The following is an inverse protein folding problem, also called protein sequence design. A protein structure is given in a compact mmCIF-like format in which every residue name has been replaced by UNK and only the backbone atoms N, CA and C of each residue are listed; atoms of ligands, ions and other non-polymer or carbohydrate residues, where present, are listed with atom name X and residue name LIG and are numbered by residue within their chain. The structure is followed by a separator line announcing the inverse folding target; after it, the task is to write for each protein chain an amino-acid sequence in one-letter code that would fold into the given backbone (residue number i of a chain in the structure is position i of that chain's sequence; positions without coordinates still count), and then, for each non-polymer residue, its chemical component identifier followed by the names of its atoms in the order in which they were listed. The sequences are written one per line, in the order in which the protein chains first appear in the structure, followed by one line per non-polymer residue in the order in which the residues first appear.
data_IF_187140038065
#
_entry.id   IF_187140038065
#
_cell.length_a   1.000
_cell.length_b   1.000
_cell.length_c   1.000
_cell.angle_alpha   90.00
_cell.angle_beta   90.00
_cell.angle_gamma   90.00
#
_symmetry.space_group_name_H-M   'P 1'
#
loop_
_entity.id
_entity.type
_entity.pdbx_description
1 polymer ?
#
# COMPACT_ATOMS: atom_id res chain seq x y z
N UNK A 1 0.54 6.93 13.77
CA UNK A 1 0.03 6.06 13.19
C UNK A 1 -1.61 5.40 13.94
N UNK A 2 -2.67 4.78 12.80
CA UNK A 2 -3.72 4.01 13.88
C UNK A 2 -3.28 3.09 12.95
N UNK A 3 -2.59 2.38 12.36
CA UNK A 3 -2.92 1.00 11.81
C UNK A 3 -1.22 0.54 10.99
N UNK A 4 -0.93 -0.33 11.24
CA UNK A 4 0.35 -1.22 10.89
C UNK A 4 0.11 -2.14 9.55
N UNK A 5 0.42 -2.43 8.26
CA UNK A 5 0.71 -3.40 7.55
C UNK A 5 1.74 -3.77 7.53
N UNK A 6 2.09 -5.36 8.27
CA UNK A 6 3.56 -5.96 8.10
C UNK A 6 3.31 -6.81 6.38
N UNK A 7 4.76 -6.87 5.47
CA UNK A 7 4.99 -7.17 4.90
C UNK A 7 4.83 -8.90 5.13
N UNK A 8 5.14 -9.80 4.38
CA UNK A 8 4.96 -11.09 4.35
C UNK A 8 5.85 -11.75 6.17
N UNK A 9 5.30 -12.48 6.58
CA UNK A 9 6.15 -12.97 7.91
C UNK A 9 5.80 -13.99 7.46
N UNK A 10 5.43 -15.02 7.11
CA UNK A 10 5.06 -16.47 7.29
C UNK A 10 6.54 -17.07 6.91
N UNK A 11 6.31 -18.43 7.29
CA UNK A 11 7.78 -18.81 6.84
C UNK A 11 7.80 -19.34 5.09
N UNK A 12 9.30 -18.83 4.98
CA UNK A 12 9.64 -18.51 3.05
C UNK A 12 11.25 -18.65 2.77
N UNK A 13 11.76 -19.64 2.43
CA UNK A 13 12.86 -19.56 1.47
C UNK A 13 13.55 -18.41 1.47
N UNK A 14 13.11 -17.47 0.52
CA UNK A 14 13.45 -15.75 0.31
C UNK A 14 13.36 -15.05 1.50
N UNK A 15 14.47 -13.81 1.12
CA UNK A 15 14.39 -12.86 2.12
C UNK A 15 13.19 -11.41 1.97
N UNK A 16 12.67 -11.68 0.92
CA UNK A 16 11.04 -10.79 1.30
C UNK A 16 9.84 -11.53 1.51
N UNK A 17 10.32 -12.84 1.74
CA UNK A 17 8.45 -13.41 2.55
C UNK A 17 7.64 -13.82 1.32
N UNK A 18 7.66 -13.49 0.20
CA UNK A 18 6.37 -13.67 -0.76
C UNK A 18 6.27 -14.79 -1.31
N UNK A 19 6.79 -16.16 -1.35
CA UNK A 19 7.16 -17.21 -1.81
C UNK A 19 6.49 -18.21 -0.25
N UNK A 20 5.64 -18.10 0.19
CA UNK A 20 5.23 -19.03 1.35
C UNK A 20 5.50 -20.84 1.58
N UNK A 21 6.06 -21.23 2.11
CA UNK A 21 5.95 -22.35 2.92
C UNK A 21 4.93 -22.68 3.33
N UNK A 22 4.48 -21.91 4.28
CA UNK A 22 3.10 -22.40 5.30
C UNK A 22 2.26 -21.02 5.43
N UNK A 23 1.15 -21.16 5.84
CA UNK A 23 0.11 -20.16 5.93
C UNK A 23 0.32 -20.10 7.46
N UNK A 24 0.00 -20.94 8.10
CA UNK A 24 0.16 -21.13 9.67
C UNK A 24 1.08 -20.49 10.21
N UNK A 25 2.54 -20.29 10.05
CA UNK A 25 3.60 -19.76 10.60
C UNK A 25 4.06 -18.87 10.91
N UNK A 26 5.05 -18.61 11.76
CA UNK A 26 5.91 -17.43 11.74
C UNK A 26 7.32 -17.82 11.17
N UNK A 27 7.49 -17.14 10.04
CA UNK A 27 9.24 -17.45 10.11
C UNK A 27 10.07 -17.14 11.14
N UNK A 28 10.67 -18.37 11.30
CA UNK A 28 12.16 -17.77 12.75
C UNK A 28 12.30 -17.08 12.42
N UNK A 29 13.05 -16.20 11.90
CA UNK A 29 13.71 -14.74 11.81
C UNK A 29 13.10 -13.64 12.11
N UNK A 30 11.67 -13.91 12.18
CA UNK A 30 10.69 -12.45 12.89
C UNK A 30 10.26 -12.88 13.94
N UNK A 31 10.85 -14.11 14.66
CA UNK A 31 10.11 -14.66 15.76
C UNK A 31 8.85 -15.52 16.29
N UNK A 32 8.48 -15.71 17.27
CA UNK A 32 7.64 -16.90 17.68
C UNK A 32 5.91 -16.47 17.33
N UNK A 33 5.12 -17.15 17.57
CA UNK A 33 3.53 -17.22 17.19
C UNK A 33 3.20 -16.10 18.53
N UNK A 34 4.10 -16.50 19.60
CA UNK A 34 3.58 -15.41 20.55
C UNK A 34 4.16 -14.38 21.11
N UNK A 35 5.32 -14.06 19.89
CA UNK A 35 6.17 -12.48 19.81
C UNK A 35 4.94 -11.99 18.94
N UNK A 36 4.21 -12.81 17.71
CA UNK A 36 3.29 -12.44 17.27
C UNK A 36 1.83 -11.69 17.53
N UNK A 37 1.58 -12.74 18.53
CA UNK A 37 0.48 -12.32 19.73
C UNK A 37 0.88 -11.31 20.22
N UNK A 38 1.88 -11.06 21.04
CA UNK A 38 2.16 -9.95 22.01
C UNK A 38 2.45 -8.47 21.49
N UNK A 39 2.94 -8.54 19.83
CA UNK A 39 2.81 -7.02 19.25
C UNK A 39 1.33 -6.96 18.96
N UNK A 40 0.34 -7.76 18.49
CA UNK A 40 -0.93 -7.42 18.17
C UNK A 40 -1.60 -6.71 19.79
N UNK A 41 -1.08 -7.80 20.89
CA UNK A 41 -2.06 -7.01 21.99
C UNK A 41 -1.52 -5.81 22.10
N UNK A 42 -0.13 -5.67 22.03
CA UNK A 42 0.84 -4.17 21.84
C UNK A 42 0.17 -2.76 21.30
N UNK A 43 -0.36 -3.30 19.87
CA UNK A 43 -0.85 -2.34 19.11
C UNK A 43 -2.22 -2.18 19.55
N UNK A 44 -3.10 -2.77 19.33
CA UNK A 44 -4.73 -2.75 20.04
C UNK A 44 -4.64 -2.08 21.16
N UNK A 45 -4.06 -2.12 22.60
CA UNK A 45 -3.86 -1.27 23.38
C UNK A 45 -3.83 0.42 23.22
N UNK A 46 -2.55 0.74 21.76
CA UNK A 46 -2.26 1.89 21.63
C UNK A 46 -3.62 2.57 20.42
N UNK A 47 -4.04 1.44 20.42
CA UNK A 47 -5.70 1.57 19.24
C UNK A 47 -5.02 1.33 18.03
N UNK A 48 -3.96 0.79 17.55
CA UNK A 48 -3.11 0.55 15.81
C UNK A 48 -3.84 -0.62 15.93
N UNK A 49 -4.22 -0.98 14.31
CA UNK A 49 -4.79 -1.70 14.34
C UNK A 49 -3.58 -2.74 13.14
N UNK A 50 -3.54 -3.63 13.32
CA UNK A 50 -2.52 -4.69 12.33
C UNK A 50 -3.34 -5.29 11.33
N UNK A 51 -3.03 -5.13 10.13
CA UNK A 51 -2.84 -5.91 8.94
C UNK A 51 -1.93 -6.56 8.17
N UNK A 52 -2.09 -8.09 8.33
CA UNK A 52 -1.10 -8.98 7.62
C UNK A 52 -1.35 -8.80 5.84
N UNK A 53 0.07 -8.90 5.17
CA UNK A 53 0.32 -9.32 3.91
C UNK A 53 -0.05 -10.94 3.62
N UNK A 54 -1.45 -10.71 2.95
CA UNK A 54 -1.64 -12.49 2.26
C UNK A 54 -1.36 -12.53 1.06
N UNK A 55 -0.13 -13.60 0.54
CA UNK A 55 -0.20 -13.77 -0.53
C UNK A 55 -0.45 -14.98 -1.10
N UNK A 56 -1.84 -15.00 -1.94
CA UNK A 56 -2.37 -15.98 -1.95
C UNK A 56 -2.65 -16.28 -3.87
N UNK A 57 -1.98 -15.69 -4.40
CA UNK A 57 -2.18 -16.02 -5.70
C UNK A 57 -1.06 -17.01 -6.26
N UNK A 58 0.03 -16.93 -5.47
CA UNK A 58 0.94 -18.58 -5.36
C UNK A 58 1.54 -19.25 -4.02
N UNK A 59 2.50 -19.92 -3.98
CA UNK A 59 3.05 -20.45 -3.26
C UNK A 59 4.22 -20.46 -3.35
N UNK A 60 5.07 -21.09 -2.67
CA UNK A 60 6.59 -21.25 -3.12
C UNK A 60 6.99 -22.60 -3.58
N UNK A 61 7.57 -22.53 -4.60
CA UNK A 61 7.83 -24.21 -5.03
C UNK A 61 8.54 -25.27 -4.35
N UNK A 62 8.94 -24.39 -3.27
CA UNK A 62 9.16 -25.72 -1.70
C UNK A 62 7.74 -25.50 -0.53
N UNK A 63 6.72 -25.00 -1.27
CA UNK A 63 5.47 -25.77 -0.12
C UNK A 63 5.26 -26.97 -0.22
N UNK A 64 5.21 -27.44 0.93
CA UNK A 64 4.56 -29.21 1.00
C UNK A 64 3.61 -29.56 0.07
N UNK A 65 2.53 -28.61 -0.34
CA UNK A 65 1.33 -29.05 -1.09
C UNK A 65 1.70 -29.17 -2.32
N UNK A 66 2.67 -27.88 -3.32
CA UNK A 66 3.50 -28.18 -4.18
C UNK A 66 4.32 -29.35 -4.58
N UNK A 67 5.44 -29.59 -3.56
CA UNK A 67 6.12 -30.74 -3.69
C UNK A 67 5.15 -32.40 -3.88
N UNK A 68 3.66 -32.22 -3.15
CA UNK A 68 3.25 -33.62 -2.83
C UNK A 68 2.77 -33.52 -4.67
N UNK A 69 2.44 -32.42 -5.33
CA UNK A 69 1.55 -32.87 -6.34
C UNK A 69 2.28 -33.28 -7.28
N UNK A 70 3.60 -32.61 -7.33
CA UNK A 70 4.59 -32.26 -8.39
C UNK A 70 5.40 -33.78 -8.27
N UNK A 71 5.77 -34.55 -6.95
CA UNK A 71 6.35 -35.84 -7.11
C UNK A 71 5.01 -37.28 -7.77
N UNK A 72 3.63 -36.61 -7.51
CA UNK A 72 2.19 -37.47 -7.59
C UNK A 72 2.21 -37.37 -9.24
N UNK A 73 2.70 -36.31 -10.03
CA UNK A 73 2.60 -36.09 -11.16
C UNK A 73 3.56 -36.77 -11.96
N UNK A 74 5.30 -36.66 -11.37
CA UNK A 74 6.21 -37.70 -12.08
C UNK A 74 5.82 -38.73 -11.82
N UNK A 75 5.18 -39.55 -11.22
CA UNK A 75 5.44 -40.81 -11.53
C UNK A 75 3.98 -41.18 -11.70
N UNK A 76 3.23 -40.23 -12.66
CA UNK A 76 1.83 -40.60 -13.29
C UNK A 76 1.87 -41.16 -14.19
N UNK A 77 2.61 -41.08 -14.95
CA UNK A 77 2.81 -41.47 -16.19
C UNK A 77 1.38 -40.92 -17.26
N UNK A 78 1.58 -41.92 -17.84
CA UNK A 78 0.09 -41.71 -19.11
C UNK A 78 -1.71 -41.61 -18.53
N UNK A 79 -1.43 -41.86 -16.90
CA UNK A 79 -2.23 -41.44 -15.96
C UNK A 79 -3.22 -40.34 -16.24
N UNK A 80 -4.52 -40.28 -16.28
CA UNK A 80 -4.98 -38.59 -15.50
C UNK A 80 -4.64 -38.53 -14.42
N UNK A 81 -5.03 -37.22 -13.52
CA UNK A 81 -4.60 -36.88 -12.22
C UNK A 81 -5.92 -37.21 -11.63
N UNK A 82 -5.63 -37.59 -10.33
CA UNK A 82 -6.85 -38.15 -9.34
C UNK A 82 -7.25 -37.38 -7.86
N UNK A 83 -7.82 -36.35 -7.73
CA UNK A 83 -7.26 -35.90 -6.39
C UNK A 83 -7.93 -36.69 -5.09
N UNK A 84 -8.60 -37.91 -5.43
CA UNK A 84 -8.44 -39.06 -4.13
C UNK A 84 -6.97 -39.21 -3.72
N UNK A 85 -6.47 -39.73 -5.00
CA UNK A 85 -4.81 -39.83 -4.77
C UNK A 85 -4.03 -39.14 -4.32
N UNK A 86 -4.02 -37.77 -4.63
CA UNK A 86 -3.31 -36.42 -4.03
C UNK A 86 -4.17 -35.52 -4.63
N UNK A 87 -4.70 -34.71 -3.65
CA UNK A 87 -5.82 -33.74 -3.26
C UNK A 87 -5.08 -32.44 -3.94
N UNK A 88 -3.88 -32.25 -3.71
CA UNK A 88 -3.20 -31.20 -4.68
C UNK A 88 -3.06 -30.91 -5.78
N UNK A 89 -2.95 -32.26 -6.30
CA UNK A 89 -3.29 -31.84 -8.10
C UNK A 89 -4.20 -30.42 -9.10
N UNK A 90 -5.52 -30.50 -8.00
CA UNK A 90 -6.24 -29.38 -7.55
C UNK A 90 -5.89 -28.08 -7.12
N UNK A 91 -4.70 -27.89 -6.45
CA UNK A 91 -4.28 -26.59 -5.73
C UNK A 91 -3.62 -25.70 -6.54
N UNK A 92 -3.10 -26.07 -7.95
CA UNK A 92 -2.33 -25.67 -8.77
C UNK A 92 -2.82 -25.41 -10.41
N UNK A 93 -2.16 -24.77 -11.26
CA UNK A 93 -2.20 -24.63 -12.66
C UNK A 93 -1.53 -25.79 -13.52
N UNK A 94 -1.98 -26.93 -13.37
CA UNK A 94 -1.18 -27.93 -14.17
C UNK A 94 -1.81 -28.53 -15.36
N UNK A 95 -1.03 -28.29 -16.11
CA UNK A 95 -0.81 -28.70 -17.55
C UNK A 95 0.25 -29.61 -18.16
N UNK A 96 -0.01 -30.06 -19.74
CA UNK A 96 0.70 -31.30 -20.47
C UNK A 96 0.82 -30.23 -21.65
N UNK A 97 1.72 -30.50 -22.19
CA UNK A 97 2.27 -30.05 -23.48
C UNK A 97 2.59 -27.97 -23.79
N UNK A 98 3.15 -27.87 -22.43
CA UNK A 98 3.14 -25.84 -22.02
C UNK A 98 4.83 -26.14 -22.52
N UNK A 99 5.61 -26.82 -22.99
CA UNK A 99 6.73 -26.38 -23.25
C UNK A 99 7.20 -24.89 -24.01
N UNK A 100 6.58 -24.68 -24.50
CA UNK A 100 6.52 -22.92 -25.30
C UNK A 100 5.72 -21.99 -24.83
N UNK A 101 5.09 -22.67 -23.77
CA UNK A 101 4.51 -21.48 -23.49
C UNK A 101 4.85 -20.75 -21.86
N UNK A 102 4.61 -19.11 -21.95
CA UNK A 102 5.59 -18.48 -21.18
C UNK A 102 5.03 -18.55 -19.52
N UNK A 103 5.93 -18.55 -19.10
CA UNK A 103 5.46 -18.59 -17.44
C UNK A 103 4.67 -20.19 -17.42
N UNK A 104 5.07 -20.69 -17.59
CA UNK A 104 4.58 -22.73 -17.84
C UNK A 104 6.48 -22.98 -17.65
N UNK A 105 6.00 -24.00 -16.54
CA UNK A 105 7.78 -24.78 -16.12
C UNK A 105 7.25 -26.20 -16.20
N UNK A 106 8.59 -27.14 -16.17
CA UNK A 106 8.19 -28.48 -16.22
C UNK A 106 8.71 -28.83 -14.93
N UNK A 107 8.24 -29.72 -14.61
CA UNK A 107 7.85 -30.69 -13.22
C UNK A 107 9.23 -31.57 -13.85
N UNK A 108 10.66 -31.90 -13.35
CA UNK A 108 11.06 -32.44 -13.16
C UNK A 108 11.44 -33.27 -14.74
N UNK A 109 11.36 -34.19 -15.13
CA UNK A 109 11.49 -34.62 -16.56
C UNK A 109 10.01 -35.54 -17.27
N UNK A 110 8.89 -35.28 -16.68
CA UNK A 110 7.71 -35.20 -16.95
C UNK A 110 7.24 -34.29 -18.08
N UNK A 111 6.11 -35.11 -18.50
CA UNK A 111 5.28 -34.21 -19.22
C UNK A 111 4.61 -33.39 -19.56
N UNK A 112 4.30 -33.19 -17.79
CA UNK A 112 3.59 -32.07 -16.62
C UNK A 112 4.51 -30.65 -16.67
N UNK A 113 3.57 -29.98 -16.79
CA UNK A 113 3.95 -28.17 -16.72
C UNK A 113 3.10 -27.30 -15.50
N UNK A 114 3.63 -26.37 -14.35
CA UNK A 114 3.13 -25.66 -14.02
C UNK A 114 2.81 -24.56 -13.82
N UNK A 115 1.80 -23.01 -13.91
CA UNK A 115 2.07 -21.79 -13.97
C UNK A 115 2.47 -21.42 -12.79
N UNK A 116 3.22 -20.38 -13.47
CA UNK A 116 4.15 -19.26 -12.27
C UNK A 116 4.39 -17.92 -13.37
N UNK A 117 3.22 -17.21 -13.01
CA UNK A 117 3.31 -15.82 -13.65
C UNK A 117 4.50 -15.23 -13.00
N UNK A 118 5.31 -15.24 -12.17
CA UNK A 118 6.07 -14.16 -11.44
C UNK A 118 7.60 -15.16 -11.66
N UNK A 119 7.33 -16.06 -11.28
CA UNK A 119 9.20 -16.88 -11.74
C UNK A 119 8.67 -18.36 -11.28
N UNK A 120 9.68 -19.53 -11.98
CA UNK A 120 9.50 -20.54 -11.21
C UNK A 120 9.37 -20.90 -10.06
N UNK A 121 9.87 -20.29 -8.91
CA UNK A 121 9.91 -20.65 -7.75
C UNK A 121 8.28 -20.64 -7.26
N UNK A 122 7.45 -19.13 -7.52
CA UNK A 122 6.29 -19.22 -7.42
C UNK A 122 5.27 -19.93 -8.30
N UNK A 123 4.84 -21.24 -7.86
CA UNK A 123 3.56 -21.74 -8.57
C UNK A 123 2.37 -21.15 -8.35
N UNK A 124 1.71 -21.00 -8.99
CA UNK A 124 0.40 -19.81 -8.94
C UNK A 124 -0.90 -21.30 -8.69
N UNK A 125 -1.33 -20.85 -7.54
CA UNK A 125 -2.99 -21.76 -7.02
C UNK A 125 -3.99 -21.28 -8.24
N UNK A 126 -4.41 -22.58 -8.33
CA UNK A 126 -5.56 -22.75 -9.15
C UNK A 126 -6.79 -22.15 -8.04
N UNK A 127 -7.28 -20.50 -8.11
CA UNK A 127 -8.55 -20.15 -7.56
C UNK A 127 -9.82 -20.31 -8.37
N UNK A 128 -9.91 -21.35 -9.60
CA UNK A 128 -11.14 -21.56 -9.71
C UNK A 128 -11.41 -23.24 -9.00
N UNK A 129 -10.56 -23.58 -7.87
CA UNK A 129 -10.17 -25.15 -7.00
C UNK A 129 -11.32 -24.55 -5.96
N UNK A 130 -12.61 -24.96 -5.90
CA UNK A 130 -13.16 -25.34 -4.53
C UNK A 130 -12.64 -25.13 -3.04
N UNK A 131 -11.56 -26.49 -3.58
CA UNK A 131 -10.68 -26.60 -2.34
C UNK A 131 -9.56 -26.15 -1.82
N UNK A 132 -8.86 -25.12 -2.99
CA UNK A 132 -8.33 -23.62 -2.43
C UNK A 132 -8.80 -22.67 -1.48
N UNK A 133 -10.14 -22.38 -2.41
CA UNK A 133 -10.68 -21.09 -2.04
C UNK A 133 -11.19 -21.75 -0.33
N UNK A 134 -11.98 -22.87 -0.02
CA UNK A 134 -11.81 -23.04 1.24
C UNK A 134 -10.85 -23.63 2.24
N UNK A 135 -9.37 -23.93 1.90
CA UNK A 135 -7.94 -23.85 2.17
C UNK A 135 -7.54 -21.77 2.64
N UNK A 136 -8.09 -20.92 1.89
CA UNK A 136 -8.18 -19.11 1.87
C UNK A 136 -8.28 -19.10 2.86
N UNK A 137 -10.22 -19.56 3.32
CA UNK A 137 -10.79 -19.14 4.20
C UNK A 137 -10.62 -19.84 5.22
N UNK A 138 -9.67 -21.17 5.55
CA UNK A 138 -9.19 -21.61 6.64
C UNK A 138 -8.36 -20.52 7.45
N UNK A 139 -7.53 -20.10 6.34
CA UNK A 139 -5.95 -19.14 6.41
C UNK A 139 -6.46 -17.78 6.54
N UNK A 140 -7.53 -17.13 6.22
CA UNK A 140 -8.10 -15.64 7.10
C UNK A 140 -8.55 -16.08 8.26
N UNK A 141 -9.58 -17.03 8.51
CA UNK A 141 -10.22 -17.77 9.32
C UNK A 141 -9.06 -17.43 10.78
N UNK A 142 -8.02 -18.55 10.52
CA UNK A 142 -6.89 -18.33 11.83
C UNK A 142 -6.25 -16.85 12.01
N UNK A 143 -5.98 -16.03 11.04
CA UNK A 143 -5.43 -14.97 11.45
C UNK A 143 -6.74 -14.15 12.07
N UNK A 144 -7.60 -13.96 12.16
CA UNK A 144 -8.30 -13.20 12.32
C UNK A 144 -8.83 -13.66 13.93
N UNK A 145 -8.72 -14.91 13.97
CA UNK A 145 -8.72 -15.19 15.32
C UNK A 145 -8.06 -15.15 16.51
N UNK A 146 -6.67 -15.19 15.77
CA UNK A 146 -5.69 -14.67 16.36
C UNK A 146 -5.26 -13.11 16.56
N UNK A 147 -6.39 -12.29 15.95
CA UNK A 147 -6.69 -10.63 16.26
C UNK A 147 -6.43 -10.15 15.07
N UNK A 148 -5.37 -10.41 14.22
CA UNK A 148 -5.91 -9.60 12.86
C UNK A 148 -6.58 -8.73 12.57
N UNK A 149 -6.51 -7.61 12.05
CA UNK A 149 -7.04 -6.68 11.84
C UNK A 149 -8.03 -6.78 10.23
N UNK A 150 -7.18 -7.41 9.23
CA UNK A 150 -7.72 -7.82 8.04
C UNK A 150 -6.16 -7.84 7.32
N UNK A 151 -6.25 -7.41 6.39
CA UNK A 151 -5.38 -8.14 5.15
C UNK A 151 -5.00 -7.07 3.67
N UNK A 152 -4.09 -7.28 3.43
CA UNK A 152 -3.30 -6.55 2.21
C UNK A 152 -3.40 -7.67 0.99
N UNK A 153 -3.83 -7.33 0.26
CA UNK A 153 -3.81 -9.03 -0.73
C UNK A 153 -2.96 -8.63 -1.79
N UNK A 154 -2.09 -9.82 -1.67
CA UNK A 154 -0.69 -8.80 -3.00
C UNK A 154 -1.16 -9.39 -4.06
N UNK A 155 -0.87 -8.81 -5.19
CA UNK A 155 -0.67 -9.51 -6.71
C UNK A 155 -2.61 -9.42 -7.14
N UNK A 156 -3.06 -8.59 -6.63
CA UNK A 156 -4.72 -9.44 -7.02
C UNK A 156 -4.78 -9.39 -8.56
N UNK A 157 -4.02 -8.17 -9.71
CA UNK A 157 -4.79 -8.57 -11.18
C UNK A 157 -3.82 -10.02 -11.61
N UNK A 158 -3.25 -10.64 -11.00
CA UNK A 158 -3.03 -11.75 -11.40
C UNK A 158 -3.27 -12.98 -11.21
N UNK A 159 -4.27 -12.56 -10.26
CA UNK A 159 -5.08 -14.35 -9.61
C UNK A 159 -5.51 -14.63 -11.09
N UNK A 160 -6.15 -14.02 -11.72
CA UNK A 160 -6.13 -14.98 -13.37
C UNK A 160 -5.70 -13.58 -14.10
N UNK A 161 -4.29 -13.91 -14.97
CA UNK A 161 -3.45 -13.04 -15.45
C UNK A 161 -4.29 -12.51 -16.75
N UNK A 162 -4.68 -11.00 -16.57
CA UNK A 162 -5.36 -10.46 -17.89
C UNK A 162 -6.62 -10.96 -18.16
N UNK A 163 -7.38 -11.53 -16.81
CA UNK A 163 -9.09 -11.38 -16.74
C UNK A 163 -9.54 -10.85 -15.93
N UNK A 164 -9.54 -9.09 -15.65
CA UNK A 164 -9.76 -8.92 -14.35
C UNK A 164 -11.18 -9.01 -13.81
N UNK A 165 -12.82 -9.40 -14.96
CA UNK A 165 -13.59 -9.79 -14.06
C UNK A 165 -13.29 -11.02 -13.24
N UNK A 166 -12.32 -11.85 -13.72
CA UNK A 166 -12.20 -13.18 -12.89
C UNK A 166 -11.65 -12.70 -11.36
N UNK A 167 -10.56 -11.62 -11.43
CA UNK A 167 -10.41 -11.37 -10.32
C UNK A 167 -10.41 -10.30 -9.18
N UNK A 168 -11.88 -9.49 -9.98
CA UNK A 168 -12.78 -9.31 -9.48
C UNK A 168 -13.83 -9.79 -8.44
N UNK A 169 -14.02 -11.17 -9.26
CA UNK A 169 -14.89 -12.27 -8.65
C UNK A 169 -14.00 -12.67 -7.40
N UNK A 170 -13.31 -13.00 -7.52
CA UNK A 170 -11.84 -13.68 -6.29
C UNK A 170 -12.17 -12.78 -5.27
N UNK A 171 -11.77 -11.19 -5.43
CA UNK A 171 -11.72 -10.27 -4.56
C UNK A 171 -13.54 -10.69 -4.02
N UNK A 172 -14.36 -10.29 -4.53
CA UNK A 172 -15.43 -10.13 -3.77
C UNK A 172 -16.08 -11.76 -3.09
N UNK A 173 -15.76 -12.57 -3.53
CA UNK A 173 -15.57 -13.92 -2.93
C UNK A 173 -14.61 -13.70 -1.20
N UNK A 174 -13.36 -13.30 -1.76
CA UNK A 174 -12.61 -13.13 -0.14
C UNK A 174 -12.95 -12.04 0.62
N UNK A 175 -13.44 -10.95 -0.04
CA UNK A 175 -13.75 -9.65 0.82
C UNK A 175 -15.48 -10.00 1.49
N UNK A 176 -16.37 -10.93 1.09
CA UNK A 176 -17.58 -11.34 1.67
C UNK A 176 -17.03 -12.46 2.61
N UNK A 177 -16.55 -13.39 2.34
CA UNK A 177 -15.62 -14.19 3.43
C UNK A 177 -15.23 -13.45 4.80
N UNK A 178 -14.73 -12.90 4.78
CA UNK A 178 -13.43 -12.25 5.35
C UNK A 178 -14.80 -11.32 6.50
N UNK A 179 -15.61 -10.46 6.01
CA UNK A 179 -16.51 -9.51 6.59
C UNK A 179 -17.63 -10.61 7.06
N UNK A 180 -17.74 -11.79 7.17
CA UNK A 180 -18.44 -12.95 7.58
C UNK A 180 -18.19 -13.16 9.18
N UNK A 181 -16.76 -13.23 8.88
CA UNK A 181 -15.89 -13.32 10.26
C UNK A 181 -15.41 -12.47 10.88
N UNK A 182 -15.80 -11.33 10.26
CA UNK A 182 -15.24 -10.04 10.83
C UNK A 182 -15.31 -9.30 10.26
N UNK A 183 -16.60 -8.21 10.41
CA UNK A 183 -17.57 -7.20 9.93
C UNK A 183 -16.67 -5.77 10.00
N UNK A 184 -15.75 -5.54 10.76
CA UNK A 184 -14.66 -4.42 10.53
C UNK A 184 -13.26 -4.68 10.07
N UNK A 185 -13.38 -5.81 9.74
CA UNK A 185 -11.45 -6.23 9.12
C UNK A 185 -11.61 -5.25 7.88
N UNK A 186 -10.46 -4.80 7.94
CA UNK A 186 -9.96 -3.96 6.82
C UNK A 186 -9.21 -4.64 5.57
N UNK A 187 -9.53 -4.39 4.53
CA UNK A 187 -9.07 -5.59 3.09
C UNK A 187 -8.25 -4.39 2.24
N UNK A 188 -6.96 -4.45 1.94
CA UNK A 188 -6.32 -3.76 0.91
C UNK A 188 -6.22 -4.32 -0.37
N UNK A 189 -6.48 -4.13 -1.26
CA UNK A 189 -5.63 -4.91 -2.41
C UNK A 189 -4.78 -4.34 -3.41
N UNK A 190 -3.78 -4.86 -3.61
CA UNK A 190 -2.53 -4.33 -4.85
C UNK A 190 -2.92 -4.43 -6.09
N UNK A 191 -3.38 -4.02 -7.02
CA UNK A 191 -3.67 -3.13 -8.41
C UNK A 191 -3.10 -2.73 -8.50
N UNK A 192 -1.48 -3.12 -9.56
CA UNK A 192 -0.81 -2.05 -9.78
C UNK A 192 -1.57 -1.41 -11.27
N UNK A 193 -2.30 -0.59 -11.20
CA UNK A 193 -2.92 0.06 -12.95
C UNK A 193 -3.29 1.34 -12.94
N UNK A 194 -3.76 1.83 -14.02
CA UNK A 194 -4.15 2.85 -14.10
C UNK A 194 -5.54 3.39 -13.29
N UNK A 195 -6.33 4.35 -13.35
CA UNK A 195 -7.43 4.80 -12.47
C UNK A 195 -8.47 4.12 -13.22
N UNK A 196 -8.91 3.86 -14.54
CA UNK A 196 -9.73 3.33 -15.35
C UNK A 196 -9.89 1.65 -14.72
N UNK A 197 -8.66 1.32 -14.83
CA UNK A 197 -8.84 -0.08 -13.95
C UNK A 197 -9.14 -0.07 -12.48
N UNK A 198 -8.52 0.79 -11.56
CA UNK A 198 -8.70 0.82 -10.18
C UNK A 198 -10.04 1.18 -10.01
N UNK A 199 -10.92 1.68 -10.72
CA UNK A 199 -12.72 1.82 -11.03
C UNK A 199 -13.61 0.07 -10.79
N UNK A 200 -13.35 -0.33 -12.44
CA UNK A 200 -13.60 -2.05 -12.44
C UNK A 200 -13.18 -2.40 -11.25
N UNK A 201 -12.16 -2.66 -10.35
CA UNK A 201 -11.76 -3.79 -9.57
C UNK A 201 -12.47 -3.24 -8.21
N UNK A 202 -12.97 -2.43 -8.12
CA UNK A 202 -13.77 -1.16 -6.85
C UNK A 202 -15.22 -1.69 -6.90
N UNK A 203 -15.52 -2.49 -8.19
CA UNK A 203 -16.65 -3.26 -8.27
C UNK A 203 -17.15 -5.01 -7.60
N UNK A 204 -15.71 -5.07 -7.06
CA UNK A 204 -15.91 -6.29 -5.88
C UNK A 204 -16.52 -5.98 -4.88
N UNK A 205 -16.33 -4.73 -4.31
CA UNK A 205 -16.75 -4.07 -3.23
C UNK A 205 -15.28 -4.39 -2.17
N UNK A 206 -14.66 -4.69 -2.28
CA UNK A 206 -13.03 -4.38 -1.70
C UNK A 206 -13.44 -2.96 -1.16
N UNK A 207 -12.72 -2.54 0.40
CA UNK A 207 -12.59 -1.49 1.20
C UNK A 207 -12.03 -0.71 0.24
N UNK A 208 -10.25 -0.80 -0.12
CA UNK A 208 -9.68 -0.33 -0.65
C UNK A 208 -8.50 -0.84 -1.77
N UNK A 209 -8.08 -0.01 -2.50
CA UNK A 209 -6.93 -0.40 -3.73
C UNK A 209 -6.22 0.46 -3.52
N UNK A 210 -4.90 -0.07 -3.30
CA UNK A 210 -3.66 0.93 -3.52
C UNK A 210 -3.35 1.94 -4.61
N UNK A 211 -3.47 3.31 -4.70
CA UNK A 211 -4.09 4.19 -5.30
C UNK A 211 -2.47 4.79 -6.00
N UNK A 212 -2.39 3.97 -6.81
CA UNK A 212 -0.65 3.91 -7.80
C UNK A 212 -0.86 4.74 -8.52
N UNK A 213 -1.88 5.64 -9.55
CA UNK A 213 -2.33 7.13 -9.95
C UNK A 213 -1.52 7.96 -9.47
N UNK A 214 -1.64 8.27 -7.80
CA UNK A 214 -1.19 8.96 -7.08
C UNK A 214 0.54 8.82 -6.69
N UNK A 215 1.05 7.55 -6.74
CA UNK A 215 2.26 7.09 -5.96
C UNK A 215 3.12 7.08 -7.23
N UNK A 216 4.50 7.30 -7.46
CA UNK A 216 5.74 7.18 -7.75
C UNK A 216 6.09 8.27 -8.44
N UNK A 217 7.41 7.98 -9.32
CA UNK A 217 7.51 9.47 -10.10
C UNK A 217 6.93 9.78 -10.77
N UNK A 218 5.99 9.05 -11.68
CA UNK A 218 5.21 9.62 -12.52
C UNK A 218 3.70 10.00 -11.46
N UNK A 219 3.62 9.38 -10.84
CA UNK A 219 2.41 9.80 -10.12
C UNK A 219 2.01 11.57 -9.76
N UNK A 220 0.74 11.74 -9.46
CA UNK A 220 0.25 13.16 -9.49
C UNK A 220 1.10 13.85 -7.97
N UNK A 221 1.39 12.77 -7.17
CA UNK A 221 1.80 13.78 -5.99
C UNK A 221 2.89 13.78 -5.96
N UNK A 222 4.38 12.99 -7.08
CA UNK A 222 5.53 13.74 -7.13
C UNK A 222 5.29 14.70 -8.42
N UNK A 223 4.44 14.80 -9.15
CA UNK A 223 4.36 15.69 -10.02
C UNK A 223 4.15 17.09 -9.83
N UNK A 224 3.20 17.13 -8.86
CA UNK A 224 2.60 18.34 -7.95
C UNK A 224 4.11 18.43 -7.02
N UNK A 225 4.67 18.34 -6.54
CA UNK A 225 5.79 18.44 -5.58
C UNK A 225 7.33 18.91 -6.33
N UNK A 226 6.72 18.73 -7.89
CA UNK A 226 8.25 18.90 -8.73
C UNK A 226 7.43 20.17 -9.66
N UNK A 227 6.42 20.83 -9.21
CA UNK A 227 6.00 21.66 -9.85
C UNK A 227 5.10 21.16 -11.88
N UNK A 228 5.57 19.73 -11.67
CA UNK A 228 5.23 19.78 -13.31
C UNK A 228 3.72 19.54 -12.97
N UNK A 229 2.75 19.77 -12.44
CA UNK A 229 1.27 19.99 -12.46
C UNK A 229 1.05 21.03 -11.12
N UNK A 230 0.12 21.65 -11.74
CA UNK A 230 -0.13 22.72 -10.27
C UNK A 230 -0.90 22.27 -9.61
N UNK A 231 -1.19 22.78 -8.26
CA UNK A 231 -2.09 22.40 -7.17
C UNK A 231 -3.50 22.49 -7.04
N UNK A 232 -3.86 23.57 -8.48
CA UNK A 232 -5.28 23.02 -8.54
C UNK A 232 -5.74 22.10 -9.49
N UNK A 233 -4.52 21.56 -10.48
CA UNK A 233 -4.54 20.88 -11.50
C UNK A 233 -5.19 19.07 -10.46
N UNK A 234 -4.22 19.21 -9.45
CA UNK A 234 -4.00 17.54 -8.55
C UNK A 234 -4.99 17.88 -7.88
N UNK A 235 -5.89 18.66 -7.00
CA UNK A 235 -7.21 18.81 -6.74
C UNK A 235 -7.85 18.76 -7.43
N UNK A 236 -8.16 18.97 -8.31
CA UNK A 236 -9.33 19.05 -9.44
C UNK A 236 -9.27 17.26 -10.09
N UNK A 237 -7.85 16.43 -9.64
CA UNK A 237 -7.89 14.96 -10.61
C UNK A 237 -8.43 14.60 -9.16
N UNK A 238 -8.09 14.88 -7.72
CA UNK A 238 -9.02 13.95 -6.75
C UNK A 238 -9.83 13.98 -6.68
N UNK A 239 -11.04 15.23 -6.67
CA UNK A 239 -12.19 15.46 -7.05
C UNK A 239 -13.10 14.45 -8.36
N UNK A 240 -12.12 14.39 -9.34
CA UNK A 240 -12.54 13.43 -10.46
C UNK A 240 -12.62 11.82 -9.71
N UNK A 241 -11.53 11.45 -9.52
CA UNK A 241 -10.71 9.99 -8.91
C UNK A 241 -12.01 9.94 -8.00
N UNK A 242 -11.92 10.39 -6.35
CA UNK A 242 -13.52 10.58 -5.79
C UNK A 242 -14.70 9.76 -6.06
N UNK A 243 -15.06 11.03 -7.14
CA UNK A 243 -15.90 10.63 -7.95
C UNK A 243 -16.62 9.25 -8.21
N UNK A 244 -15.16 9.37 -9.42
CA UNK A 244 -15.79 7.98 -10.37
C UNK A 244 -15.72 6.78 -9.11
N UNK A 245 -14.48 6.39 -8.22
CA UNK A 245 -14.63 5.59 -6.91
C UNK A 245 -15.92 5.14 -6.63
N UNK A 246 -16.59 6.56 -6.38
CA UNK A 246 -17.46 5.86 -5.14
C UNK A 246 -18.65 5.91 -6.13
N UNK A 247 -18.85 6.04 -7.32
CA UNK A 247 -19.40 5.54 -8.10
C UNK A 247 -19.83 3.78 -8.61
N UNK A 248 -18.10 3.32 -8.62
CA UNK A 248 -17.91 1.76 -8.46
C UNK A 248 -18.07 1.06 -7.16
N UNK A 249 -18.32 1.87 -6.11
CA UNK A 249 -18.07 1.16 -4.39
C UNK A 249 -18.51 2.51 -3.95
N UNK A 250 -19.85 3.07 -3.22
CA UNK A 250 -19.68 4.27 -2.49
C UNK A 250 -18.96 4.36 -1.31
N UNK A 251 -18.63 2.82 -0.67
CA UNK A 251 -17.67 2.69 1.07
C UNK A 251 -16.89 2.49 0.58
N UNK A 252 -15.95 2.59 -0.76
CA UNK A 252 -14.93 3.01 -0.75
C UNK A 252 -13.55 3.37 -0.40
N UNK A 253 -12.64 3.00 0.62
CA UNK A 253 -11.85 3.78 1.36
C UNK A 253 -10.59 4.10 -0.09
N UNK A 254 -9.93 5.22 -0.03
CA UNK A 254 -8.55 5.43 -1.02
C UNK A 254 -7.33 5.53 0.22
N UNK A 255 -6.81 4.60 -1.10
CA UNK A 255 -5.38 3.97 -0.08
C UNK A 255 -4.41 5.37 -0.70
N UNK A 256 -3.92 5.83 -0.79
CA UNK A 256 -2.72 7.07 -1.30
C UNK A 256 -1.66 6.12 -0.48
N UNK A 257 0.03 6.07 -1.34
CA UNK A 257 0.83 6.47 -0.75
C UNK A 257 1.79 7.01 -1.87
N UNK A 258 3.05 7.23 -1.28
CA UNK A 258 4.54 7.77 -2.21
C UNK A 258 5.45 6.43 -2.65
N UNK A 259 5.99 5.99 -1.99
CA UNK A 259 6.35 4.67 -1.93
C UNK A 259 6.06 3.56 -1.45
N UNK A 260 6.72 2.12 -1.77
CA UNK A 260 6.44 1.03 -1.05
C UNK A 260 7.80 0.09 -1.24
N UNK A 261 7.57 -1.09 -0.64
CA UNK A 261 8.94 -2.13 -0.37
C UNK A 261 9.49 -2.35 -2.27
N UNK A 262 8.21 -1.90 -3.23
CA UNK A 262 8.56 -2.58 -4.66
C UNK A 262 9.15 -1.29 -5.23
N UNK A 263 8.27 0.04 -4.77
CA UNK A 263 8.87 1.39 -5.94
C UNK A 263 10.05 1.72 -5.48
N UNK A 264 10.52 3.06 -5.98
CA UNK A 264 11.82 3.85 -5.48
C UNK A 264 11.17 4.51 -4.73
N UNK A 265 12.05 4.69 -3.16
CA UNK A 265 11.77 5.74 -1.99
C UNK A 265 11.70 7.25 -3.01
N UNK A 266 10.99 7.78 -1.93
CA UNK A 266 10.63 9.26 -1.89
C UNK A 266 11.96 9.97 -1.81
N UNK A 267 13.15 9.71 -1.54
CA UNK A 267 14.51 10.42 -1.51
C UNK A 267 15.17 10.32 -2.88
N UNK A 268 14.83 9.47 -3.07
CA UNK A 268 15.60 9.31 -5.27
C UNK A 268 14.49 9.82 -6.25
N UNK A 269 12.82 9.71 -5.76
CA UNK A 269 12.20 10.20 -6.65
C UNK A 269 12.22 11.77 -6.56
N UNK A 270 12.69 12.69 -5.66
CA UNK A 270 12.33 14.24 -5.27
C UNK A 270 14.13 14.44 -5.18
N UNK A 271 15.15 13.42 -5.62
CA UNK A 271 16.78 13.79 -6.42
C UNK A 271 17.26 14.29 -4.68
N UNK A 272 16.61 13.84 -3.49
CA UNK A 272 17.35 13.79 -2.47
C UNK A 272 16.71 15.94 -1.86
N UNK A 273 15.73 16.48 -2.84
CA UNK A 273 15.35 18.08 -2.19
C UNK A 273 14.24 17.58 -1.39
N UNK A 274 14.66 18.40 0.18
CA UNK A 274 13.86 17.90 1.27
C UNK A 274 12.82 18.53 1.71
N UNK A 275 12.60 19.89 0.39
CA UNK A 275 11.45 20.98 0.87
C UNK A 275 10.07 20.25 -0.22
N UNK A 276 10.55 19.38 -1.38
CA UNK A 276 9.42 18.37 -2.33
C UNK A 276 9.33 17.09 -1.85
N UNK A 277 10.12 16.60 -0.81
CA UNK A 277 10.27 15.40 -0.46
C UNK A 277 8.82 15.50 1.20
N UNK A 278 9.08 16.75 1.37
CA UNK A 278 8.01 17.98 2.88
C UNK A 278 6.42 17.97 2.07
N UNK A 279 6.89 18.25 0.70
CA UNK A 279 5.63 18.87 0.27
C UNK A 279 4.66 18.02 -0.56
N UNK A 280 5.43 16.80 -0.75
CA UNK A 280 5.38 15.59 -1.42
C UNK A 280 3.97 14.78 -0.07
N UNK A 281 4.63 14.45 0.70
CA UNK A 281 4.24 14.10 2.04
C UNK A 281 2.77 15.02 2.69
N UNK A 282 3.36 16.31 2.86
CA UNK A 282 1.87 16.75 2.37
C UNK A 282 0.90 16.92 1.84
N UNK A 283 1.12 16.69 0.72
CA UNK A 283 -0.41 16.52 -0.53
C UNK A 283 -0.54 15.08 -0.27
N UNK A 284 0.02 14.29 0.14
CA UNK A 284 -0.63 12.99 0.81
C UNK A 284 -1.46 12.75 2.07
N UNK A 285 -1.11 13.49 2.96
CA UNK A 285 -1.83 13.24 3.81
C UNK A 285 -3.18 14.61 3.74
N UNK A 286 -3.44 14.97 3.09
CA UNK A 286 -4.24 16.15 3.08
C UNK A 286 -5.53 15.16 1.32
N UNK A 287 -5.18 13.83 1.24
CA UNK A 287 -5.82 13.14 0.46
C UNK A 287 -6.92 12.48 1.40
N UNK A 288 -7.97 12.26 0.82
CA UNK A 288 -9.39 11.05 1.35
C UNK A 288 -8.43 9.64 1.62
N UNK A 289 -8.81 9.27 2.12
CA UNK A 289 -9.37 7.80 2.43
C UNK A 289 -7.80 7.32 3.86
N UNK A 290 -7.37 6.40 3.38
CA UNK A 290 -6.19 6.14 4.55
C UNK A 290 -4.67 6.33 3.94
N UNK A 291 -3.95 6.92 3.81
CA UNK A 291 -2.48 7.31 3.49
C UNK A 291 -2.01 6.34 4.24
N UNK A 292 -1.06 5.36 3.34
CA UNK A 292 0.24 4.38 3.80
C UNK A 292 1.61 4.93 3.52
N UNK A 293 1.97 5.21 4.69
CA UNK A 293 3.68 5.33 5.20
C UNK A 293 4.76 4.32 4.79
N UNK A 294 5.45 4.48 3.67
CA UNK A 294 6.51 3.30 3.55
C UNK A 294 7.73 3.65 4.97
N UNK A 295 7.95 2.81 5.83
CA UNK A 295 8.64 2.63 6.63
C UNK A 295 10.33 3.44 6.53
N UNK A 296 10.55 4.68 7.24
CA UNK A 296 11.73 5.08 6.84
C UNK A 296 11.77 6.32 5.68
N UNK A 297 10.38 6.21 5.16
CA UNK A 297 10.24 7.45 4.15
C UNK A 297 9.49 8.96 5.43
N UNK A 298 9.30 8.83 6.38
CA UNK A 298 9.62 10.01 7.04
C UNK A 298 11.15 10.32 7.92
N UNK A 299 11.89 9.70 7.62
CA UNK A 299 13.53 9.73 7.55
C UNK A 299 13.70 10.44 6.37
N UNK A 300 13.58 10.62 5.00
CA UNK A 300 13.87 10.54 3.90
C UNK A 300 15.36 9.70 3.65
N UNK A 301 14.77 8.02 4.11
CA UNK A 301 15.71 6.85 3.52
C UNK A 301 16.24 7.02 2.30
N UNK A 302 17.49 6.31 1.77
CA UNK A 302 17.45 6.68 0.55
C UNK A 302 17.54 4.82 0.35
N UNK A 303 17.25 4.52 -1.09
CA UNK A 303 17.56 3.46 -2.27
C UNK A 303 18.60 3.85 -2.68
N UNK A 304 19.52 2.45 -3.36
CA UNK A 304 20.03 2.73 -4.52
C UNK A 304 20.41 1.59 -5.42
N UNK A 305 19.85 2.15 -6.81
CA UNK A 305 20.14 1.08 -8.03
C UNK A 305 18.75 0.26 -8.39
N UNK A 306 18.52 -0.75 -8.88
CA UNK A 306 17.53 -0.96 -9.04
C UNK A 306 17.24 -2.48 -8.37
N UNK A 307 17.97 -2.51 -7.29
CA UNK A 307 18.10 -4.01 -6.43
C UNK A 307 16.89 -3.48 -5.67
N UNK A 308 15.88 -4.72 -5.38
CA UNK A 308 14.88 -4.67 -4.94
C UNK A 308 15.49 -4.72 -3.37
N UNK A 309 16.11 -5.80 -2.76
CA UNK A 309 16.61 -5.28 -1.88
C UNK A 309 17.36 -4.16 -0.80
N UNK A 310 17.53 -3.10 -2.04
CA UNK A 310 18.35 -2.00 -1.82
C UNK A 310 16.98 -0.75 -1.47
N UNK A 311 15.63 -1.17 -1.59
CA UNK A 311 14.46 -0.70 -1.34
C UNK A 311 14.13 -1.17 0.12
N UNK A 312 14.25 -2.04 0.53
CA UNK A 312 14.45 -2.60 1.93
C UNK A 312 15.19 -2.54 2.59
N UNK A 313 16.18 -1.85 2.76
CA UNK A 313 17.19 -1.52 3.88
C UNK A 313 16.63 -1.20 5.63
N UNK A 314 16.89 -1.77 6.47
CA UNK A 314 16.49 -1.47 7.96
C UNK A 314 16.56 -0.04 8.12
N UNK A 315 15.28 0.02 8.99
CA UNK A 315 14.79 1.54 9.53
C UNK A 315 16.40 2.02 10.21
N UNK A 316 16.44 3.75 9.97
CA UNK A 316 17.79 4.24 9.94
C UNK A 316 17.68 4.76 11.11
N UNK A 317 17.01 3.89 12.97
CA UNK A 317 17.23 3.95 14.25
C UNK A 317 18.15 5.46 14.70
N UNK A 318 19.39 4.98 14.74
CA UNK A 318 20.92 5.85 15.77
C UNK A 318 21.75 5.69 14.37
N UNK A 319 22.82 6.94 14.53
CA UNK A 319 23.46 7.00 13.76
C UNK A 319 25.02 6.16 14.89
N UNK A 320 24.55 6.32 16.18
CA UNK A 320 25.69 6.26 17.31
C UNK A 320 25.31 4.75 17.79
N UNK A 321 24.54 3.88 17.45
CA UNK A 321 23.77 2.81 18.48
C UNK A 321 23.14 1.78 16.56
N UNK A 322 24.29 1.03 16.57
CA UNK A 322 23.78 -0.09 15.13
C UNK A 322 23.38 -1.25 15.92
N UNK A 323 22.94 -1.22 17.10
CA UNK A 323 22.52 -2.54 17.72
C UNK A 323 21.34 -3.08 17.77
N UNK A 324 21.04 -1.75 17.58
CA UNK A 324 18.95 -1.76 17.32
C UNK A 324 18.37 -1.34 15.68
N UNK A 325 19.48 -1.70 14.98
CA UNK A 325 19.09 -1.98 13.51
C UNK A 325 19.82 -3.08 12.97
N UNK A 326 18.43 -4.25 12.27
CA UNK A 326 18.81 -5.59 11.98
C UNK A 326 19.75 -5.41 10.97
N UNK A 327 20.31 -6.76 10.69
CA UNK A 327 20.99 -6.60 9.20
C UNK A 327 20.53 -6.19 8.00
N UNK A 328 20.50 -5.49 6.83
CA UNK A 328 20.32 -5.63 5.76
C UNK A 328 19.88 -7.14 5.09
N UNK A 329 19.27 -6.90 3.73
CA UNK A 329 19.33 -8.43 3.16
C UNK A 329 20.46 -8.55 2.56
N UNK A 330 20.81 -10.01 2.45
CA UNK A 330 22.58 -10.14 2.10
C UNK A 330 22.89 -10.18 0.77
N UNK A 331 21.71 -9.52 0.03
CA UNK A 331 22.69 -8.73 -1.41
C UNK A 331 22.44 -7.18 -1.24
N UNK A 332 22.25 -6.67 -0.60
CA UNK A 332 22.02 -5.45 -0.41
C UNK A 332 23.03 -4.31 -0.66
N UNK A 333 23.04 -3.49 -1.21
CA UNK A 333 24.28 -2.52 -1.22
C UNK A 333 24.29 -1.88 0.01
N UNK A 334 25.15 -1.38 -0.15
CA UNK A 334 25.96 -0.42 1.20
C UNK A 334 25.69 0.95 0.83
N UNK A 335 24.26 1.74 1.14
CA UNK A 335 23.50 3.11 1.08
C UNK A 335 23.97 4.11 1.98
N UNK A 336 24.85 4.73 1.79
CA UNK A 336 25.15 5.89 2.77
C UNK A 336 23.44 7.09 2.83
N UNK A 337 23.23 7.03 3.89
CA UNK A 337 21.86 7.79 4.18
C UNK A 337 22.12 9.19 4.06
N UNK A 338 21.52 9.82 3.31
CA UNK A 338 21.81 11.49 3.03
C UNK A 338 21.01 12.52 4.51
N UNK A 339 20.40 11.75 5.05
CA UNK A 339 19.58 12.74 6.39
C UNK A 339 19.69 11.73 7.74
N UNK A 340 19.49 12.91 8.44
CA UNK A 340 19.64 12.50 9.92
C UNK A 340 19.40 11.12 10.57
N UNK A 341 19.39 10.46 11.12
CA UNK A 341 18.77 9.28 12.10
C UNK A 341 17.31 9.71 12.61
N UNK A 342 16.72 8.78 12.96
CA UNK A 342 15.68 8.64 13.64
C UNK A 342 15.62 9.27 15.13
N UNK A 343 16.52 8.87 15.69
CA UNK A 343 17.03 9.75 16.96
C UNK A 343 17.76 11.03 17.08
N UNK A 344 18.15 11.41 15.78
CA UNK A 344 18.27 12.89 15.28
C UNK A 344 17.44 13.56 14.97
N UNK A 345 16.74 13.30 13.94
CA UNK A 345 15.22 14.05 13.94
C UNK A 345 14.09 14.04 14.23
N UNK A 346 14.23 13.48 15.31
CA UNK A 346 13.29 13.46 16.76
C UNK A 346 13.84 14.72 17.79
N UNK A 347 14.90 14.74 17.81
CA UNK A 347 15.59 16.56 18.58
C UNK A 347 15.23 17.74 17.33
N UNK A 348 15.21 17.88 16.19
CA UNK A 348 14.87 18.69 15.49
C UNK A 348 13.88 19.33 14.85
N UNK A 349 13.21 20.31 15.38
CA UNK A 349 12.11 20.89 14.83
C UNK A 349 11.48 20.91 13.63
N UNK A 350 12.61 21.18 12.75
CA UNK A 350 12.30 21.19 11.46
C UNK A 350 12.73 20.12 10.45
N UNK A 351 13.02 18.97 11.15
CA UNK A 351 13.28 17.86 10.06
C UNK A 351 12.03 17.07 9.54
N UNK A 352 12.20 16.23 8.86
CA UNK A 352 11.28 15.57 7.85
C UNK A 352 10.56 14.54 8.88
N UNK A 353 10.98 13.90 10.09
CA UNK A 353 10.11 12.93 11.16
C UNK A 353 9.25 14.00 11.66
N UNK A 354 9.30 15.19 11.90
CA UNK A 354 8.49 16.39 13.03
C UNK A 354 7.59 16.85 11.64
N UNK A 355 7.99 16.80 10.17
CA UNK A 355 7.05 17.97 9.25
C UNK A 355 5.59 16.31 9.42
N UNK A 356 6.27 15.07 8.91
CA UNK A 356 5.09 13.89 8.79
C UNK A 356 4.56 13.98 10.20
N UNK A 357 5.41 13.81 11.11
CA UNK A 357 4.45 13.98 12.78
C UNK A 357 3.10 15.65 12.60
N UNK A 358 3.50 16.45 12.59
CA UNK A 358 2.54 17.68 12.72
C UNK A 358 1.18 17.59 11.11
N UNK A 359 2.24 16.39 10.07
CA UNK A 359 0.81 16.13 9.01
C UNK A 359 0.18 15.50 9.63
N UNK A 360 0.45 14.18 10.59
CA UNK A 360 -0.54 13.59 10.72
C UNK A 360 -1.21 14.00 11.73
N UNK A 361 -1.13 14.82 12.62
CA UNK A 361 -1.61 15.77 13.57
C UNK A 361 -2.59 16.37 13.15
N UNK A 362 -2.25 17.05 12.49
CA UNK A 362 -3.62 18.09 11.69
C UNK A 362 -4.55 17.38 10.67
N UNK A 363 -4.35 15.85 10.32
CA UNK A 363 -5.19 15.27 9.82
C UNK A 363 -6.24 14.95 10.41
N UNK A 364 -5.74 14.23 11.75
CA UNK A 364 -6.11 13.79 12.79
C UNK A 364 -7.45 14.63 13.73
N UNK A 365 -6.43 15.77 13.80
CA UNK A 365 -7.26 17.16 14.43
C UNK A 365 -8.78 17.10 13.41
N UNK A 366 -8.61 17.10 12.47
CA UNK A 366 -9.47 17.12 11.55
C UNK A 366 -10.42 16.19 10.00
N UNK A 367 -10.79 15.38 11.00
CA UNK A 367 -11.21 14.00 10.34
C UNK A 367 -12.12 13.90 9.01
N UNK A 368 -12.72 15.07 8.61
CA UNK A 368 -12.95 15.91 7.00
C UNK A 368 -12.40 15.40 6.25
N UNK A 369 -11.18 16.00 6.23
CA UNK A 369 -9.80 15.72 5.56
C UNK A 369 -10.05 14.29 4.82
N UNK A 370 -9.93 13.23 5.93
CA UNK A 370 -9.96 11.99 6.02
C UNK A 370 -11.13 11.42 5.14
N UNK A 371 -12.51 11.65 5.93
CA UNK A 371 -13.66 11.39 5.31
C UNK A 371 -14.64 11.60 5.01
N UNK A 372 -13.87 12.77 4.07
CA UNK A 372 -15.07 14.04 3.17
C UNK A 372 -15.09 13.91 2.04
N UNK A 373 -16.60 14.31 1.33
CA UNK A 373 -16.64 14.85 0.09
C UNK A 373 -15.79 15.87 -0.06
N UNK A 374 -15.00 15.50 -1.13
CA UNK A 374 -14.30 16.93 -1.79
C UNK A 374 -14.60 17.40 -3.06
N UNK A 375 -14.67 18.78 -3.15
CA UNK A 375 -14.62 19.84 -3.94
C UNK A 375 -13.87 20.93 -4.43
N UNK A 376 -13.93 21.25 -5.74
CA UNK A 376 -12.66 22.92 -5.85
C UNK A 376 -13.99 23.99 -6.00
N UNK A 377 -13.42 25.03 -5.95
CA UNK A 377 -14.46 26.09 -5.75
C UNK A 377 -14.39 26.83 -7.57
N UNK A 378 -15.47 27.49 -7.78
CA UNK A 378 -15.13 27.74 -9.26
C UNK A 378 -14.19 29.16 -9.70
N UNK A 379 -13.49 29.80 -8.23
CA UNK A 379 -13.00 30.92 -8.41
C UNK A 379 -11.97 30.70 -9.25
N UNK A 380 -11.21 32.22 -9.97
CA UNK A 380 -10.00 32.42 -10.80
C UNK A 380 -9.06 31.89 -9.58
N UNK A 381 -8.18 31.60 -9.36
CA UNK A 381 -7.08 31.12 -8.42
C UNK A 381 -5.32 31.48 -9.25
N UNK A 382 -4.59 32.21 -8.70
CA UNK A 382 -3.11 31.89 -8.82
C UNK A 382 -2.78 30.69 -9.38
N UNK A 383 -1.76 30.69 -10.31
CA UNK A 383 -1.64 29.39 -10.64
C UNK A 383 -1.09 28.52 -9.99
N UNK A 384 0.04 28.94 -9.34
CA UNK A 384 0.76 27.95 -8.10
C UNK A 384 -0.55 27.91 -6.61
N UNK A 385 -1.69 27.76 -6.87
CA UNK A 385 -2.10 27.91 -5.39
C UNK A 385 -3.57 26.75 -6.19
N UNK A 386 -3.54 26.11 -5.11
CA UNK A 386 -4.74 25.47 -5.55
C UNK A 386 -5.85 25.27 -3.98
N UNK A 387 -6.69 25.18 -4.34
CA UNK A 387 -7.93 25.38 -3.33
C UNK A 387 -8.81 23.88 -3.51
N UNK A 388 -9.11 23.43 -2.29
CA UNK A 388 -9.75 21.76 -2.22
C UNK A 388 -10.85 22.13 -0.82
N UNK A 389 -11.88 21.84 -1.23
CA UNK A 389 -13.12 21.78 0.25
C UNK A 389 -13.38 20.53 0.15
N UNK A 390 -13.42 20.19 1.49
CA UNK A 390 -13.74 19.02 2.18
C UNK A 390 -14.93 19.21 3.05
N UNK A 391 -15.91 18.55 2.49
CA UNK A 391 -17.17 17.96 3.73
C UNK A 391 -17.30 16.83 4.12
N UNK A 392 -17.52 17.46 5.77
CA UNK A 392 -18.03 16.16 6.41
C UNK A 392 -19.22 16.48 7.90
N UNK A 393 -20.00 15.56 7.92
CA UNK A 393 -21.13 15.56 8.48
C UNK A 393 -21.02 17.14 8.92
N UNK A 394 -21.52 17.80 7.95
CA UNK A 394 -21.80 19.17 8.03
C UNK A 394 -21.05 20.35 8.23
N UNK A 395 -19.98 20.32 8.78
CA UNK A 395 -18.29 20.58 8.83
C UNK A 395 -17.05 20.76 7.56
N UNK A 396 -17.23 21.91 6.82
CA UNK A 396 -16.25 22.61 5.74
C UNK A 396 -15.10 22.64 6.30
N UNK A 397 -13.84 22.21 5.45
CA UNK A 397 -12.25 22.48 5.81
C UNK A 397 -12.21 23.16 4.19
N UNK A 398 -11.04 23.94 4.71
CA UNK A 398 -10.23 24.71 3.65
C UNK A 398 -9.48 24.27 3.12
N UNK A 399 -8.40 23.17 2.37
CA UNK A 399 -7.08 23.13 2.49
C UNK A 399 -6.13 24.28 1.39
N UNK A 400 -5.62 24.61 1.31
CA UNK A 400 -4.71 25.51 0.60
C UNK A 400 -3.71 24.83 0.22
N UNK A 401 -2.97 24.85 -0.96
CA UNK A 401 -1.99 24.52 -1.52
C UNK A 401 -1.45 25.54 -2.10
N UNK A 402 0.13 26.03 -1.49
CA UNK A 402 1.32 27.26 -2.57
C UNK A 402 2.08 26.48 -3.03
N UNK A 403 2.37 26.17 -4.31
CA UNK A 403 3.53 25.76 -4.67
C UNK A 403 4.42 26.94 -5.30
N UNK A 404 3.98 27.82 -4.79
CA UNK A 404 4.97 29.21 -5.48
C UNK A 404 6.54 29.14 -4.92
N UNK A 405 7.13 29.91 -5.73
CA UNK A 405 8.74 30.52 -4.81
C UNK A 405 8.14 31.79 -4.12
N UNK A 406 7.36 31.90 -3.99
CA UNK A 406 7.30 33.65 -3.30
C UNK A 406 5.84 33.91 -2.82
N UNK A 407 5.77 34.95 -1.85
CA UNK A 407 4.13 35.13 -1.33
C UNK A 407 3.49 35.00 -1.80
N UNK A 408 2.22 34.98 -1.64
CA UNK A 408 1.13 35.11 -2.16
C UNK A 408 -0.22 35.43 -1.54
N UNK A 409 -0.59 36.45 -2.09
CA UNK A 409 -1.69 37.22 -0.85
C UNK A 409 -3.41 36.36 -1.59
N UNK A 410 -3.74 36.09 -0.88
CA UNK A 410 -5.26 35.27 -1.41
C UNK A 410 -6.43 35.91 -0.32
N UNK A 411 -7.34 36.62 -1.10
CA UNK A 411 -8.46 36.99 -0.47
C UNK A 411 -9.53 35.42 -0.63
N UNK A 412 -10.00 35.73 0.26
CA UNK A 412 -10.73 33.53 0.36
C UNK A 412 -11.73 34.04 0.72
N UNK A 413 -12.16 35.70 1.28
CA UNK A 413 -13.92 35.75 -0.12
C UNK A 413 -14.44 35.61 -0.96
N UNK A 414 -13.17 35.98 -2.23
CA UNK A 414 -13.81 35.55 -3.65
C UNK A 414 -13.17 34.08 -3.73
N UNK A 415 -12.56 33.55 -3.38
CA UNK A 415 -11.71 32.29 -3.91
C UNK A 415 -12.53 31.08 -2.84
N UNK A 416 -13.41 31.44 -2.19
CA UNK A 416 -14.42 30.24 -1.34
C UNK A 416 -15.94 31.05 -1.50
N UNK A 417 -16.90 29.37 -1.20
CA UNK A 417 -18.05 30.08 -0.74
C UNK A 417 -18.20 31.25 0.07
N UNK A 418 -19.45 32.03 -0.59
CA UNK A 418 -19.71 33.13 0.81
C UNK A 418 -20.31 33.25 1.54
N UNK A 419 -20.75 33.70 2.61
CA UNK A 419 -21.31 33.58 4.06
C UNK A 419 -20.40 32.75 4.98
N UNK A 420 -19.12 32.48 4.81
CA UNK A 420 -18.13 31.23 5.95
C UNK A 420 -17.55 32.58 6.71
N UNK A 421 -17.00 32.67 7.74
CA UNK A 421 -16.19 32.61 8.56
C UNK A 421 -14.89 31.91 8.85
N UNK A 422 -13.73 31.90 8.37
CA UNK A 422 -12.32 31.50 8.35
C UNK A 422 -11.81 30.65 9.66
N UNK A 423 -11.26 30.42 10.05
CA UNK A 423 -9.94 30.36 10.90
C UNK A 423 -8.96 29.29 10.57
N UNK A 424 -8.22 30.01 10.46
CA UNK A 424 -6.90 28.87 10.60
C UNK A 424 -6.76 27.38 11.77
N UNK A 425 -6.42 26.55 11.07
CA UNK A 425 -6.69 25.50 12.34
C UNK A 425 -4.75 24.88 12.39
N UNK A 426 -4.66 25.09 10.96
CA UNK A 426 -2.86 24.53 11.12
C UNK A 426 -2.08 24.81 9.46
N UNK A 427 -0.74 24.80 9.70
CA UNK A 427 -0.33 25.06 8.52
C UNK A 427 0.61 23.50 8.84
N UNK A 428 1.46 23.41 6.79
CA UNK A 428 2.71 22.24 7.01
C UNK A 428 3.36 23.12 5.89
N UNK A 429 4.77 23.70 6.38
CA UNK A 429 5.22 24.42 6.07
C UNK A 429 6.80 23.80 5.47
N UNK A 430 7.32 23.90 4.10
CA UNK A 430 8.23 22.95 4.40
C UNK A 430 9.47 24.01 4.26
N UNK A 431 9.52 24.86 4.40
CA UNK A 431 10.58 26.10 5.03
C UNK A 431 10.39 27.04 6.03
N UNK A 432 11.05 28.28 6.25
CA UNK A 432 10.91 29.05 7.16
C UNK A 432 9.62 29.73 7.06
N UNK A 433 8.38 29.73 6.07
CA UNK A 433 7.48 30.62 6.00
C UNK A 433 6.46 30.81 7.11
N UNK A 434 5.77 31.37 7.12
CA UNK A 434 4.97 31.47 8.28
C UNK A 434 3.21 32.55 7.21
N UNK A 435 2.21 31.86 7.99
CA UNK A 435 1.06 32.19 7.13
C UNK A 435 0.24 33.13 7.89
N UNK A 436 -0.47 34.09 7.74
CA UNK A 436 -1.02 35.15 8.76
C UNK A 436 -2.33 35.52 7.73
N UNK A 437 -3.49 34.96 8.56
CA UNK A 437 -4.94 35.07 8.10
C UNK A 437 -5.29 36.20 9.09
N UNK A 438 -5.59 37.74 8.50
CA UNK A 438 -6.39 38.64 8.69
C UNK A 438 -7.48 38.68 8.03
N UNK A 439 -8.23 39.54 8.48
CA UNK A 439 -9.79 39.78 7.62
C UNK A 439 -9.82 39.14 6.06
N UNK A 440 -10.18 37.77 6.54
CA UNK A 440 -9.98 36.42 5.42
C UNK A 440 -9.02 36.84 4.55
N UNK A 441 -7.64 37.37 4.70
CA UNK A 441 -7.01 37.17 3.88
C UNK A 441 -6.06 36.64 4.04
N UNK A 442 -5.24 35.54 3.73
CA UNK A 442 -4.08 34.69 3.47
C UNK A 442 -2.93 35.24 3.11
#
# INVERSE_FOLDING_TARGET
FTGIWLTPIMPSPTYHKYDATDYYGIDPSFGTMEDFETLLKECHKRNIRLIMDLVFNHTSSSHPWFLEACDYLEQLGEKEPDENECKYVNYYNFAKDQAQTPNWYQIGSSDWYYEGVFWDGMPDLNLNSEAVREELEQVASFWLEKGADGFRLDAAKEYFTGYAEKNIEVLNWFETYVKSVKPEAYLVAEVWEGQGVLQEYYKSGIDSLFNFPASQQDGAIIKTAKARVTPQQFFSWMVKQQTADRLANPDYIDAPFISNHDTTRISAQCVNNEEQMKFAAGLMMMMPGSPFVYYGEELGMKSSGTKDENKRLPMYWSAQDLSKTPDAPQTADAVEQKFPSAEEQEKDSGSILQYYKNAIELRRSNPEIARGSISVPDGELPEDIGVLLTEWEGKVSVILCNNATESVEIDLQQALPEGYNYTLKGSLNVGDQQEKLENNKL
#
